data_IF_326649094305
#
_entry.id   IF_326649094305
#
_cell.length_a   1.000
_cell.length_b   1.000
_cell.length_c   1.000
_cell.angle_alpha   90.00
_cell.angle_beta   90.00
_cell.angle_gamma   90.00
#
_symmetry.space_group_name_H-M   'P 1'
#
loop_
_entity.id
_entity.type
_entity.pdbx_description
1 polymer ?
2 polymer ?
3 polymer ?
4 non-polymer ?
5 non-polymer ?
6 non-polymer ?
7 non-polymer ?
8 water ?
#
loop_
_entity_poly.entity_id
_entity_poly.type
_entity_poly.pdbx_seq_one_letter_code
_entity_poly.pdbx_strand_id
2 'polydeoxyribonucleotide' '(DA)(DG)(DC)(DG)(DT)(DG)(DG)(DG)(5FC)(DG)(DT)' ?
3 'polydeoxyribonucleotide' '(DT)(DA)(5CM)(DG)(DC)(DC)(DC)(DA)(DC)(DG)(DC)' ?
#
# COMPACT_ATOMS: atom_id res chain seq x y z
N UNK A 4 24.74 23.38 11.25
CA UNK A 4 24.09 24.61 10.80
C UNK A 4 24.16 24.75 9.29
N UNK A 5 23.06 24.45 8.62
CA UNK A 5 23.01 24.35 7.16
C UNK A 5 21.86 25.20 6.64
N UNK A 6 21.71 25.23 5.32
CA UNK A 6 20.57 25.86 4.66
C UNK A 6 19.60 24.74 4.28
N UNK A 7 18.47 24.67 4.98
CA UNK A 7 17.42 23.72 4.68
C UNK A 7 16.13 24.52 4.65
N UNK A 8 15.84 25.19 3.54
CA UNK A 8 14.65 26.06 3.49
C UNK A 8 13.35 25.32 3.22
N UNK A 9 13.40 24.00 3.07
CA UNK A 9 12.24 23.18 2.73
C UNK A 9 11.69 22.57 4.02
N UNK A 10 10.76 23.28 4.66
CA UNK A 10 10.19 22.83 5.92
C UNK A 10 8.95 21.96 5.68
N UNK A 11 8.81 20.94 6.51
CA UNK A 11 7.60 20.14 6.49
C UNK A 11 6.53 20.83 7.31
N UNK A 12 5.41 21.16 6.67
CA UNK A 12 4.34 21.86 7.35
C UNK A 12 3.31 20.92 7.98
N UNK A 13 3.49 19.60 7.89
CA UNK A 13 2.51 18.72 8.52
C UNK A 13 2.45 18.95 10.03
N UNK A 14 1.26 18.73 10.60
CA UNK A 14 1.02 19.06 12.00
C UNK A 14 2.08 18.42 12.87
N UNK A 15 2.66 19.25 13.75
CA UNK A 15 3.64 18.84 14.76
C UNK A 15 4.95 18.33 14.18
N UNK A 16 5.18 18.48 12.88
CA UNK A 16 6.42 18.04 12.27
C UNK A 16 7.36 19.24 12.15
N UNK A 17 8.53 19.14 12.76
CA UNK A 17 9.52 20.20 12.71
C UNK A 17 10.76 19.78 11.92
N UNK A 18 10.60 18.97 10.89
CA UNK A 18 11.71 18.58 10.03
C UNK A 18 11.87 19.54 8.86
N UNK A 19 13.11 19.69 8.42
CA UNK A 19 13.40 20.57 7.30
C UNK A 19 14.48 19.91 6.45
N UNK A 20 14.50 20.27 5.19
CA UNK A 20 15.30 19.58 4.19
C UNK A 20 16.02 20.57 3.30
N UNK A 21 17.12 20.08 2.70
CA UNK A 21 17.96 20.85 1.82
C UNK A 21 17.45 20.91 0.38
N UNK A 22 16.66 19.94 -0.06
CA UNK A 22 16.19 19.96 -1.44
C UNK A 22 14.74 19.49 -1.49
N UNK A 23 13.99 20.00 -2.48
CA UNK A 23 12.55 19.75 -2.51
C UNK A 23 12.24 18.26 -2.54
N UNK A 24 13.07 17.45 -3.20
CA UNK A 24 12.72 16.03 -3.35
C UNK A 24 12.85 15.30 -2.02
N UNK A 25 13.81 15.70 -1.19
CA UNK A 25 13.97 15.02 0.08
C UNK A 25 12.79 15.30 0.99
N UNK A 26 12.22 16.50 0.89
CA UNK A 26 11.01 16.83 1.63
C UNK A 26 9.84 16.02 1.11
N UNK A 27 9.71 15.91 -0.20
CA UNK A 27 8.58 15.15 -0.73
C UNK A 27 8.67 13.68 -0.35
N UNK A 28 9.90 13.12 -0.37
CA UNK A 28 10.10 11.76 0.10
C UNK A 28 9.63 11.58 1.55
N UNK A 29 10.10 12.47 2.44
CA UNK A 29 9.70 12.41 3.83
C UNK A 29 8.21 12.50 3.98
N UNK A 30 7.57 13.35 3.17
CA UNK A 30 6.14 13.59 3.32
C UNK A 30 5.33 12.34 3.01
N UNK A 31 5.87 11.42 2.22
CA UNK A 31 5.15 10.18 1.97
C UNK A 31 4.99 9.37 3.22
N UNK A 32 5.81 9.61 4.24
CA UNK A 32 5.61 8.93 5.52
C UNK A 32 4.34 9.41 6.19
N UNK A 33 3.96 10.67 5.94
CA UNK A 33 2.75 11.21 6.54
C UNK A 33 1.51 10.76 5.79
N UNK A 34 1.60 10.69 4.46
CA UNK A 34 0.46 10.43 3.59
C UNK A 34 0.26 8.94 3.31
N UNK A 35 1.29 8.14 3.41
CA UNK A 35 1.22 6.76 2.96
C UNK A 35 1.25 6.55 1.47
N UNK A 36 1.58 7.57 0.70
CA UNK A 36 1.67 7.43 -0.74
C UNK A 36 2.80 6.49 -1.11
N UNK A 37 2.54 5.61 -2.08
CA UNK A 37 3.52 4.60 -2.51
C UNK A 37 3.58 4.61 -4.03
N UNK A 38 4.42 5.45 -4.62
CA UNK A 38 4.34 5.62 -6.08
C UNK A 38 4.91 4.45 -6.86
N UNK A 39 5.69 3.56 -6.25
CA UNK A 39 6.49 2.62 -7.04
C UNK A 39 5.94 1.21 -6.86
N UNK A 40 5.96 0.41 -7.94
CA UNK A 40 5.37 -0.91 -7.91
C UNK A 40 6.35 -1.95 -8.43
N UNK A 41 6.48 -3.02 -7.66
CA UNK A 41 7.16 -4.23 -8.06
C UNK A 41 6.32 -4.98 -9.09
N UNK A 42 6.87 -5.20 -10.28
CA UNK A 42 6.12 -5.86 -11.34
C UNK A 42 6.12 -7.36 -11.19
N UNK A 43 6.82 -7.91 -10.19
CA UNK A 43 6.80 -9.34 -9.91
C UNK A 43 5.66 -9.72 -8.99
N UNK A 44 5.44 -8.95 -7.92
CA UNK A 44 4.47 -9.31 -6.90
C UNK A 44 3.41 -8.24 -6.68
N UNK A 45 3.51 -7.08 -7.36
CA UNK A 45 2.51 -6.02 -7.41
C UNK A 45 2.57 -5.13 -6.17
N UNK A 46 3.41 -5.46 -5.19
CA UNK A 46 3.52 -4.63 -3.99
C UNK A 46 3.99 -3.22 -4.37
N UNK A 47 3.45 -2.22 -3.67
CA UNK A 47 3.86 -0.84 -3.86
C UNK A 47 4.71 -0.32 -2.70
N UNK A 48 5.55 0.66 -3.03
CA UNK A 48 6.55 1.18 -2.12
C UNK A 48 6.60 2.68 -2.21
N UNK A 49 7.02 3.32 -1.11
CA UNK A 49 7.17 4.78 -1.14
C UNK A 49 8.35 5.23 -1.98
N UNK A 50 9.34 4.36 -2.21
CA UNK A 50 10.65 4.80 -2.73
C UNK A 50 11.24 3.84 -3.74
N UNK A 51 11.83 4.40 -4.81
CA UNK A 51 12.42 3.53 -5.82
C UNK A 51 13.65 2.78 -5.29
N UNK A 52 14.43 3.38 -4.37
CA UNK A 52 15.61 2.69 -3.88
C UNK A 52 15.24 1.48 -3.03
N UNK A 53 14.17 1.60 -2.24
CA UNK A 53 13.61 0.49 -1.49
C UNK A 53 12.88 -0.52 -2.39
N UNK A 54 12.26 -0.07 -3.47
CA UNK A 54 11.78 -1.02 -4.46
C UNK A 54 12.94 -1.86 -5.00
N UNK A 55 14.08 -1.22 -5.27
CA UNK A 55 15.18 -1.92 -5.88
C UNK A 55 15.69 -3.05 -4.99
N UNK A 56 15.89 -2.78 -3.69
CA UNK A 56 16.37 -3.84 -2.80
C UNK A 56 15.27 -4.89 -2.59
N UNK A 57 14.01 -4.48 -2.49
CA UNK A 57 12.92 -5.45 -2.44
C UNK A 57 12.98 -6.45 -3.59
N UNK A 58 13.25 -5.99 -4.81
CA UNK A 58 13.23 -6.91 -5.94
C UNK A 58 14.30 -7.99 -5.81
N UNK A 59 15.38 -7.77 -5.03
CA UNK A 59 16.36 -8.82 -4.84
C UNK A 59 15.81 -10.01 -4.04
N UNK A 60 14.67 -9.84 -3.35
CA UNK A 60 14.03 -10.97 -2.67
C UNK A 60 13.43 -11.95 -3.67
N UNK A 61 13.08 -11.47 -4.87
CA UNK A 61 12.62 -12.34 -5.94
C UNK A 61 13.78 -12.93 -6.73
N UNK A 62 14.81 -12.12 -7.09
CA UNK A 62 15.86 -12.61 -7.98
C UNK A 62 16.97 -13.37 -7.27
N UNK A 63 17.10 -13.19 -5.95
CA UNK A 63 18.17 -13.85 -5.24
C UNK A 63 19.48 -13.13 -5.34
N UNK A 64 19.49 -11.94 -5.92
CA UNK A 64 20.72 -11.20 -6.13
C UNK A 64 21.32 -10.81 -4.77
N UNK A 65 22.60 -11.10 -4.59
CA UNK A 65 23.26 -10.89 -3.29
C UNK A 65 24.61 -10.27 -3.56
N UNK A 66 24.65 -8.96 -3.80
CA UNK A 66 25.90 -8.32 -4.24
C UNK A 66 26.94 -8.11 -3.16
N UNK A 67 26.63 -8.35 -1.89
CA UNK A 67 27.54 -8.02 -0.80
C UNK A 67 28.08 -9.30 -0.17
N UNK A 68 29.37 -9.54 -0.32
CA UNK A 68 29.98 -10.80 0.07
C UNK A 68 30.84 -10.59 1.31
N UNK A 69 30.76 -11.54 2.25
CA UNK A 69 31.60 -11.52 3.44
C UNK A 69 33.08 -11.63 3.09
N UNK A 70 33.90 -10.85 3.78
CA UNK A 70 35.34 -10.82 3.53
C UNK A 70 36.13 -11.72 4.46
N UNK A 71 35.46 -12.41 5.36
CA UNK A 71 36.14 -13.28 6.30
C UNK A 71 36.70 -14.49 5.56
N UNK A 72 37.92 -14.91 5.86
CA UNK A 72 38.50 -16.06 5.15
C UNK A 72 37.64 -17.31 5.33
N UNK A 73 37.39 -17.99 4.21
CA UNK A 73 36.64 -19.24 4.16
C UNK A 73 35.15 -19.06 4.44
N UNK A 74 34.66 -17.83 4.53
CA UNK A 74 33.24 -17.58 4.65
C UNK A 74 32.66 -17.29 3.27
N UNK A 75 31.61 -18.03 2.91
CA UNK A 75 30.93 -17.83 1.63
C UNK A 75 29.56 -17.17 1.80
N UNK A 76 29.34 -16.45 2.90
CA UNK A 76 28.06 -15.78 3.09
C UNK A 76 27.96 -14.54 2.22
N UNK A 77 26.80 -14.34 1.60
CA UNK A 77 26.50 -13.20 0.73
C UNK A 77 25.17 -12.57 1.13
N UNK A 78 24.98 -11.28 0.83
CA UNK A 78 23.79 -10.57 1.26
C UNK A 78 23.26 -9.62 0.18
N UNK A 79 21.94 -9.41 0.24
CA UNK A 79 21.27 -8.51 -0.69
C UNK A 79 21.60 -7.05 -0.41
N UNK A 80 21.85 -6.70 0.85
CA UNK A 80 22.00 -5.33 1.29
C UNK A 80 23.30 -5.13 2.06
N UNK A 81 23.85 -3.92 1.98
CA UNK A 81 25.12 -3.64 2.66
C UNK A 81 24.98 -3.68 4.20
N UNK A 82 23.85 -3.24 4.73
CA UNK A 82 23.63 -3.30 6.17
C UNK A 82 23.51 -4.73 6.65
N UNK A 83 22.98 -5.64 5.83
CA UNK A 83 23.02 -7.05 6.24
C UNK A 83 24.46 -7.53 6.43
N UNK A 84 25.37 -7.02 5.59
CA UNK A 84 26.76 -7.50 5.61
C UNK A 84 27.49 -6.90 6.79
N UNK A 85 27.25 -5.62 7.05
CA UNK A 85 27.75 -4.95 8.24
C UNK A 85 27.40 -5.77 9.48
N UNK A 86 26.13 -6.22 9.59
CA UNK A 86 25.75 -6.95 10.81
C UNK A 86 26.47 -8.28 10.90
N UNK A 87 26.62 -8.98 9.77
CA UNK A 87 27.33 -10.25 9.74
C UNK A 87 28.80 -10.08 10.12
N UNK A 88 29.45 -9.06 9.57
CA UNK A 88 30.84 -8.77 9.88
C UNK A 88 31.00 -8.46 11.35
N UNK A 89 30.05 -7.75 11.94
CA UNK A 89 30.17 -7.47 13.37
C UNK A 89 30.16 -8.79 14.16
N UNK A 90 29.55 -9.85 13.60
CA UNK A 90 29.44 -11.15 14.28
C UNK A 90 30.73 -11.95 14.27
N UNK A 91 31.44 -12.00 13.15
CA UNK A 91 32.73 -12.70 13.13
C UNK A 91 33.65 -12.25 14.26
N UNK A 92 33.60 -10.97 14.61
CA UNK A 92 34.59 -10.40 15.50
C UNK A 92 34.19 -10.45 16.97
N UNK A 93 32.90 -10.46 17.27
CA UNK A 93 32.43 -10.58 18.65
C UNK A 93 31.15 -11.41 18.71
N UNK D 7 -6.30 -22.78 -1.12
CA UNK D 7 -7.66 -22.41 -1.50
C UNK D 7 -8.40 -23.58 -2.16
N UNK D 8 -9.14 -24.36 -1.36
CA UNK D 8 -9.79 -25.55 -1.91
C UNK D 8 -11.19 -25.33 -2.45
N UNK D 9 -11.78 -24.15 -2.30
CA UNK D 9 -13.09 -23.86 -2.86
C UNK D 9 -12.94 -23.33 -4.28
N UNK D 10 -13.44 -24.10 -5.25
CA UNK D 10 -13.32 -23.80 -6.66
C UNK D 10 -14.65 -23.33 -7.24
N UNK D 11 -14.56 -22.40 -8.16
CA UNK D 11 -15.71 -21.94 -8.92
C UNK D 11 -15.85 -22.83 -10.14
N UNK D 12 -17.01 -23.45 -10.27
CA UNK D 12 -17.25 -24.38 -11.37
C UNK D 12 -17.90 -23.72 -12.57
N UNK D 13 -18.07 -22.40 -12.59
CA UNK D 13 -18.66 -21.76 -13.75
C UNK D 13 -17.74 -21.90 -14.96
N UNK D 14 -18.35 -21.81 -16.13
CA UNK D 14 -17.62 -21.98 -17.39
C UNK D 14 -16.40 -21.07 -17.43
N UNK D 15 -15.26 -21.66 -17.75
CA UNK D 15 -14.00 -20.98 -18.00
C UNK D 15 -13.47 -20.20 -16.81
N UNK D 16 -14.00 -20.43 -15.62
CA UNK D 16 -13.55 -19.72 -14.43
C UNK D 16 -12.59 -20.62 -13.67
N UNK D 17 -11.39 -20.12 -13.40
CA UNK D 17 -10.38 -20.89 -12.67
C UNK D 17 -10.12 -20.31 -11.28
N UNK D 18 -10.92 -19.34 -10.85
CA UNK D 18 -10.75 -18.75 -9.54
C UNK D 18 -10.96 -19.79 -8.44
N UNK D 19 -10.20 -19.64 -7.36
CA UNK D 19 -10.31 -20.49 -6.19
C UNK D 19 -10.35 -19.62 -4.95
N UNK D 20 -10.87 -20.18 -3.86
CA UNK D 20 -11.11 -19.38 -2.66
C UNK D 20 -10.77 -20.17 -1.40
N UNK D 21 -10.37 -19.43 -0.37
CA UNK D 21 -9.95 -20.00 0.89
C UNK D 21 -11.13 -20.28 1.83
N UNK D 22 -12.32 -19.79 1.52
CA UNK D 22 -13.46 -20.00 2.40
C UNK D 22 -14.74 -19.98 1.56
N UNK D 23 -15.72 -20.80 1.96
CA UNK D 23 -16.91 -20.95 1.15
C UNK D 23 -17.59 -19.62 0.87
N UNK D 24 -17.52 -18.66 1.81
CA UNK D 24 -18.25 -17.42 1.64
C UNK D 24 -17.61 -16.54 0.56
N UNK D 25 -16.30 -16.61 0.39
CA UNK D 25 -15.69 -15.81 -0.65
C UNK D 25 -16.01 -16.37 -2.02
N UNK D 26 -16.10 -17.69 -2.13
CA UNK D 26 -16.61 -18.30 -3.34
C UNK D 26 -18.02 -17.81 -3.62
N UNK D 27 -18.90 -17.91 -2.63
CA UNK D 27 -20.28 -17.49 -2.88
C UNK D 27 -20.34 -16.02 -3.29
N UNK D 28 -19.50 -15.18 -2.68
CA UNK D 28 -19.50 -13.77 -3.04
C UNK D 28 -19.14 -13.59 -4.51
N UNK D 29 -18.07 -14.27 -4.94
CA UNK D 29 -17.62 -14.21 -6.33
C UNK D 29 -18.69 -14.68 -7.30
N UNK D 30 -19.36 -15.78 -6.96
CA UNK D 30 -20.36 -16.33 -7.88
C UNK D 30 -21.50 -15.37 -8.10
N UNK D 31 -21.71 -14.44 -7.18
CA UNK D 31 -22.71 -13.41 -7.45
C UNK D 31 -22.35 -12.57 -8.67
N UNK D 32 -21.05 -12.51 -9.05
CA UNK D 32 -20.66 -11.81 -10.28
C UNK D 32 -21.25 -12.49 -11.51
N UNK D 33 -21.24 -13.83 -11.51
CA UNK D 33 -21.72 -14.65 -12.61
C UNK D 33 -23.24 -14.58 -12.72
N UNK D 34 -23.93 -14.59 -11.58
CA UNK D 34 -25.39 -14.76 -11.56
C UNK D 34 -26.15 -13.46 -11.53
N UNK D 35 -25.54 -12.38 -11.07
CA UNK D 35 -26.22 -11.12 -10.87
C UNK D 35 -27.08 -11.02 -9.64
N UNK D 36 -26.96 -11.96 -8.69
CA UNK D 36 -27.76 -11.92 -7.49
C UNK D 36 -27.38 -10.71 -6.65
N UNK D 37 -28.39 -10.07 -6.05
CA UNK D 37 -28.17 -8.86 -5.25
C UNK D 37 -28.99 -8.93 -3.96
N UNK D 38 -28.46 -9.57 -2.93
CA UNK D 38 -29.32 -9.87 -1.77
C UNK D 38 -29.63 -8.65 -0.91
N UNK D 39 -28.90 -7.55 -1.02
CA UNK D 39 -28.95 -6.48 -0.03
C UNK D 39 -29.56 -5.22 -0.63
N UNK D 40 -30.36 -4.52 0.14
CA UNK D 40 -31.17 -3.42 -0.36
C UNK D 40 -31.00 -2.19 0.52
N UNK D 41 -30.80 -1.05 -0.13
CA UNK D 41 -30.74 0.25 0.52
C UNK D 41 -32.12 0.65 0.98
N UNK D 42 -32.27 0.92 2.28
CA UNK D 42 -33.58 1.29 2.81
C UNK D 42 -34.00 2.69 2.37
N UNK D 43 -33.07 3.50 1.86
CA UNK D 43 -33.40 4.86 1.46
C UNK D 43 -33.95 4.92 0.04
N UNK D 44 -33.25 4.28 -0.91
CA UNK D 44 -33.59 4.37 -2.33
C UNK D 44 -33.97 3.03 -2.96
N UNK D 45 -33.96 1.93 -2.20
CA UNK D 45 -34.43 0.60 -2.61
C UNK D 45 -33.51 -0.05 -3.63
N UNK D 46 -32.42 0.61 -4.04
CA UNK D 46 -31.41 -0.05 -4.86
C UNK D 46 -30.88 -1.31 -4.18
N UNK D 47 -30.62 -2.36 -4.98
CA UNK D 47 -30.11 -3.62 -4.48
C UNK D 47 -28.65 -3.84 -4.87
N UNK D 48 -27.93 -4.58 -4.04
CA UNK D 48 -26.49 -4.75 -4.15
C UNK D 48 -26.11 -6.20 -3.91
N UNK D 49 -24.99 -6.60 -4.52
CA UNK D 49 -24.46 -7.95 -4.31
C UNK D 49 -23.87 -8.17 -2.93
N UNK D 50 -23.44 -7.11 -2.24
CA UNK D 50 -22.64 -7.23 -1.03
C UNK D 50 -23.04 -6.22 0.03
N UNK D 51 -22.98 -6.64 1.29
CA UNK D 51 -23.36 -5.74 2.36
C UNK D 51 -22.30 -4.66 2.61
N UNK D 52 -21.02 -4.91 2.31
CA UNK D 52 -20.02 -3.87 2.51
C UNK D 52 -20.17 -2.78 1.46
N UNK D 53 -20.51 -3.16 0.24
CA UNK D 53 -20.76 -2.17 -0.80
C UNK D 53 -22.08 -1.44 -0.57
N UNK D 54 -23.07 -2.11 0.01
CA UNK D 54 -24.25 -1.40 0.43
C UNK D 54 -23.92 -0.34 1.49
N UNK D 55 -23.01 -0.64 2.42
CA UNK D 55 -22.70 0.31 3.48
C UNK D 55 -22.03 1.57 2.92
N UNK D 56 -21.06 1.45 2.03
CA UNK D 56 -20.49 2.67 1.46
C UNK D 56 -21.53 3.39 0.59
N UNK D 57 -22.39 2.63 -0.09
CA UNK D 57 -23.45 3.28 -0.87
C UNK D 57 -24.32 4.18 0.01
N UNK D 58 -24.65 3.75 1.22
CA UNK D 58 -25.54 4.56 2.04
C UNK D 58 -24.93 5.91 2.39
N UNK D 59 -23.59 6.07 2.28
CA UNK D 59 -22.99 7.37 2.55
C UNK D 59 -23.28 8.38 1.44
N UNK D 60 -23.69 7.91 0.26
CA UNK D 60 -24.18 8.83 -0.74
C UNK D 60 -25.46 9.54 -0.27
N UNK D 61 -26.19 8.96 0.67
CA UNK D 61 -27.37 9.61 1.21
C UNK D 61 -27.07 10.41 2.47
N UNK D 62 -26.17 9.91 3.31
CA UNK D 62 -25.91 10.53 4.61
C UNK D 62 -24.82 11.59 4.56
N UNK D 63 -24.04 11.62 3.49
CA UNK D 63 -22.98 12.60 3.40
C UNK D 63 -21.84 12.36 4.36
N UNK D 64 -21.84 11.25 5.10
CA UNK D 64 -20.71 10.93 5.97
C UNK D 64 -19.42 10.85 5.17
N UNK D 65 -18.38 11.51 5.65
CA UNK D 65 -17.08 11.49 4.98
C UNK D 65 -16.02 11.32 6.06
N UNK D 66 -15.75 10.09 6.49
CA UNK D 66 -14.84 9.88 7.62
C UNK D 66 -13.36 9.87 7.27
N UNK D 67 -12.98 10.05 6.00
CA UNK D 67 -11.58 10.00 5.62
C UNK D 67 -11.11 11.39 5.23
N UNK D 68 -10.26 11.96 6.05
CA UNK D 68 -9.80 13.34 5.90
C UNK D 68 -8.40 13.40 5.31
N UNK D 69 -8.21 14.31 4.36
CA UNK D 69 -6.87 14.66 3.89
C UNK D 69 -5.97 15.08 5.03
N UNK D 70 -4.74 14.61 4.99
CA UNK D 70 -3.75 14.97 5.99
C UNK D 70 -2.88 16.14 5.56
N UNK D 71 -2.96 16.55 4.30
CA UNK D 71 -2.16 17.63 3.77
C UNK D 71 -2.40 18.93 4.55
N UNK D 72 -1.36 19.68 4.87
CA UNK D 72 -1.55 20.92 5.65
C UNK D 72 -2.56 21.88 5.03
N UNK D 73 -3.51 22.32 5.84
CA UNK D 73 -4.48 23.33 5.46
C UNK D 73 -5.41 22.87 4.34
N UNK D 74 -5.46 21.57 4.06
CA UNK D 74 -6.45 20.98 3.17
C UNK D 74 -7.60 20.43 4.02
N UNK D 75 -8.82 20.83 3.68
CA UNK D 75 -10.01 20.37 4.40
C UNK D 75 -10.82 19.35 3.61
N UNK D 76 -10.21 18.70 2.63
CA UNK D 76 -10.96 17.74 1.84
C UNK D 76 -11.21 16.47 2.64
N UNK D 77 -12.43 15.94 2.51
CA UNK D 77 -12.90 14.76 3.21
C UNK D 77 -13.62 13.86 2.21
N UNK D 78 -13.59 12.55 2.46
CA UNK D 78 -14.11 11.58 1.51
C UNK D 78 -14.88 10.49 2.23
N UNK D 79 -15.87 9.94 1.51
CA UNK D 79 -16.68 8.83 2.04
C UNK D 79 -15.90 7.52 2.10
N UNK D 80 -14.88 7.34 1.28
CA UNK D 80 -14.18 6.06 1.16
C UNK D 80 -12.67 6.23 1.25
N UNK D 81 -12.03 5.19 1.75
CA UNK D 81 -10.58 5.24 1.97
C UNK D 81 -9.83 5.39 0.65
N UNK D 82 -10.29 4.70 -0.41
CA UNK D 82 -9.63 4.76 -1.70
C UNK D 82 -9.80 6.12 -2.36
N UNK D 83 -10.90 6.82 -2.09
CA UNK D 83 -10.99 8.19 -2.60
C UNK D 83 -9.89 9.04 -1.99
N UNK D 84 -9.58 8.77 -0.73
CA UNK D 84 -8.55 9.54 0.00
C UNK D 84 -7.17 9.18 -0.51
N UNK D 85 -6.94 7.89 -0.77
CA UNK D 85 -5.70 7.46 -1.39
C UNK D 85 -5.45 8.21 -2.69
N UNK D 86 -6.47 8.26 -3.56
CA UNK D 86 -6.31 8.95 -4.83
C UNK D 86 -6.03 10.44 -4.64
N UNK D 87 -6.73 11.09 -3.71
CA UNK D 87 -6.49 12.50 -3.41
C UNK D 87 -5.07 12.76 -2.88
N UNK D 88 -4.63 11.95 -1.91
CA UNK D 88 -3.28 12.09 -1.42
C UNK D 88 -2.26 11.92 -2.54
N UNK D 89 -2.51 10.98 -3.47
CA UNK D 89 -1.56 10.76 -4.55
C UNK D 89 -1.42 12.01 -5.38
N UNK D 90 -2.54 12.72 -5.60
CA UNK D 90 -2.51 13.94 -6.40
C UNK D 90 -1.76 15.08 -5.73
N UNK D 91 -1.71 15.15 -4.40
CA UNK D 91 -0.95 16.23 -3.76
C UNK D 91 0.53 16.16 -4.15
N UNK D 92 0.99 14.98 -4.52
CA UNK D 92 2.37 14.73 -4.87
C UNK D 92 2.50 14.51 -6.36
X LIG G 1 6.94 15.99 8.30
X LIG H 1 7.91 -7.88 -5.34
X LIG I 1 31.21 -14.28 7.03
X LIG J 1 6.84 22.34 10.57
X LIG K 1 7.88 -7.64 0.75
X LIG K 1 6.65 -8.21 0.37
X LIG K 1 8.63 -8.52 1.73
X LIG K 1 9.70 -9.08 1.00
X LIG K 1 7.70 -6.66 1.20
X LIG K 1 8.49 -7.49 -0.14
X LIG K 1 6.20 -7.62 -0.26
X LIG K 1 8.99 -7.93 2.57
X LIG K 1 7.97 -9.31 2.11
X LIG K 1 10.22 -9.65 1.58
X LIG L 1 -16.15 -17.97 -11.22
X LIG M 1 -29.61 4.17 -1.58
X LIG N 1 -5.93 17.38 0.38
X LIG O 1 -13.10 -23.88 -12.13
X LIG P 1 -19.70 -10.05 -6.23
X LIG P 1 -19.97 -8.66 -6.34
X LIG P 1 -18.20 -10.23 -6.36
X LIG P 1 -17.58 -9.47 -5.33
X LIG P 1 -20.22 -10.61 -7.01
X LIG P 1 -20.03 -10.44 -5.25
X LIG P 1 -20.93 -8.53 -6.25
X LIG P 1 -17.94 -11.29 -6.26
X LIG P 1 -17.88 -9.88 -7.34
X LIG P 1 -16.63 -9.56 -5.40
X LIG Q 1 -7.67 3.31 5.86
#
# INVERSE_FOLDING_TARGET
GPLGSEKPYQCDFKDCERRFSRSDHLKRHQRRHTGVKPFQCKTCQRKFSRSDHLKTHTRTHTGEKPFSCRWPSCQKKFARSDELVRHHNMHQR
GPLGSEKPYQCDFKDCERRFSRSDHLKRHQRRHTGVKPFQCKTCQRKFSRSDHLKTHTRTHTGEKPFSCRWPSCQKKFARSDELVRHHNMHQR
ZN ZN
ZN ZN
ZN ZN
CA CA
EDO C1 O1 C2 O2 H11 H12 HO1 H21 H22 HO2
ZN ZN
ZN ZN
ZN ZN
CA CA
EDO C1 O1 C2 O2 H11 H12 HO1 H21 H22 HO2
NA NA
#
